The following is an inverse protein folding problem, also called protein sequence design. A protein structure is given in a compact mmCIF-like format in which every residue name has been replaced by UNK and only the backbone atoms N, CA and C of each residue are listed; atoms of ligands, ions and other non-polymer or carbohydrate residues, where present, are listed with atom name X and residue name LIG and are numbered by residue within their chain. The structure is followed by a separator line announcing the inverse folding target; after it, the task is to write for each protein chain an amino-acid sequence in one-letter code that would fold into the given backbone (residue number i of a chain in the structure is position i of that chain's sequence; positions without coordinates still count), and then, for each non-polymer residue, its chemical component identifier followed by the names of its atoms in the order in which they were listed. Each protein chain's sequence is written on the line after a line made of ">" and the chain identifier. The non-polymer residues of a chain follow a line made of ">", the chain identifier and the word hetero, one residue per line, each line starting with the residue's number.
data_IF_327540223545
#
_entry.id   IF_327540223545
#
_cell.length_a   1.000
_cell.length_b   1.000
_cell.length_c   1.000
_cell.angle_alpha   90.00
_cell.angle_beta   90.00
_cell.angle_gamma   90.00
#
_symmetry.space_group_name_H-M   'P 1'
#
loop_
_entity.id
_entity.type
_entity.pdbx_description
1 polymer ?
#
# COMPACT_ATOMS: atom_id res chain seq x y z
N UNK A 1 10.25 -67.00 -26.03
CA UNK A 1 9.18 -65.73 -27.19
C UNK A 1 10.29 -64.47 -27.17
N UNK A 2 10.35 -64.04 -28.65
CA UNK A 2 11.46 -63.16 -29.03
C UNK A 2 10.43 -61.88 -28.11
N UNK A 3 11.58 -61.24 -27.63
CA UNK A 3 11.41 -60.05 -27.04
C UNK A 3 11.08 -58.80 -28.27
N UNK A 4 9.64 -58.64 -28.75
CA UNK A 4 9.54 -57.45 -29.90
C UNK A 4 10.74 -56.60 -29.90
N UNK A 5 11.60 -56.30 -30.61
CA UNK A 5 12.48 -55.12 -30.64
C UNK A 5 11.63 -54.01 -30.51
N UNK A 6 11.79 -52.74 -30.14
CA UNK A 6 11.02 -51.34 -30.53
C UNK A 6 11.39 -50.89 -31.77
N UNK A 7 10.59 -50.52 -32.39
CA UNK A 7 10.60 -49.82 -33.44
C UNK A 7 11.61 -48.49 -33.88
N UNK A 8 12.52 -48.66 -34.61
CA UNK A 8 13.59 -47.57 -34.32
C UNK A 8 12.93 -46.25 -34.88
N UNK A 9 11.68 -45.86 -35.75
CA UNK A 9 10.77 -44.96 -36.25
C UNK A 9 10.26 -44.88 -34.95
N UNK A 10 9.53 -45.82 -34.37
CA UNK A 10 8.48 -45.10 -33.17
C UNK A 10 8.65 -44.05 -32.23
N UNK A 11 10.37 -43.93 -32.01
CA UNK A 11 10.31 -42.77 -31.27
C UNK A 11 10.18 -41.21 -31.89
N UNK A 12 10.53 -41.16 -33.70
CA UNK A 12 10.06 -40.34 -34.35
C UNK A 12 8.60 -40.12 -34.55
N UNK A 13 7.59 -40.95 -34.98
CA UNK A 13 6.31 -40.82 -34.79
C UNK A 13 5.84 -39.77 -33.38
N UNK A 14 6.29 -40.42 -32.41
CA UNK A 14 6.05 -39.59 -31.57
C UNK A 14 7.18 -38.28 -30.40
N UNK A 15 7.82 -38.14 -30.98
CA UNK A 15 8.83 -37.11 -31.12
C UNK A 15 8.46 -35.35 -30.95
N UNK A 16 6.60 -35.22 -31.54
CA UNK A 16 6.07 -33.91 -31.73
C UNK A 16 5.71 -33.92 -30.34
N UNK A 17 4.75 -34.93 -29.97
CA UNK A 17 4.10 -35.31 -28.87
C UNK A 17 4.71 -35.49 -27.42
N UNK A 18 6.22 -35.72 -27.79
CA UNK A 18 7.33 -35.79 -26.16
C UNK A 18 7.66 -34.67 -26.33
N UNK A 19 8.07 -33.50 -27.13
CA UNK A 19 8.39 -32.22 -27.12
C UNK A 19 7.48 -31.39 -26.71
N UNK A 20 5.98 -31.83 -27.00
CA UNK A 20 5.17 -30.79 -26.73
C UNK A 20 4.86 -30.99 -25.15
N UNK A 21 4.63 -32.15 -24.35
CA UNK A 21 4.33 -32.77 -23.23
C UNK A 21 5.93 -31.78 -22.46
N UNK A 22 7.18 -32.13 -22.90
CA UNK A 22 8.34 -31.76 -22.36
C UNK A 22 8.46 -30.15 -22.08
N UNK A 23 7.67 -29.33 -23.59
CA UNK A 23 7.79 -27.94 -23.31
C UNK A 23 6.36 -27.54 -22.18
N UNK A 24 5.41 -28.11 -22.26
CA UNK A 24 4.17 -28.31 -21.33
C UNK A 24 4.57 -28.21 -19.61
N UNK A 25 5.43 -29.52 -19.31
CA UNK A 25 5.50 -29.52 -17.95
C UNK A 25 6.47 -28.70 -17.49
N UNK A 26 7.90 -28.02 -18.62
CA UNK A 26 8.96 -27.36 -18.31
C UNK A 26 8.25 -26.10 -18.14
N UNK A 27 7.34 -25.73 -19.17
CA UNK A 27 6.35 -24.18 -18.34
C UNK A 27 5.31 -24.20 -17.94
N UNK A 28 5.29 -25.57 -16.79
CA UNK A 28 4.32 -25.30 -15.71
C UNK A 28 5.60 -25.51 -14.49
N UNK A 29 6.06 -26.09 -14.81
CA UNK A 29 7.25 -25.67 -13.06
C UNK A 29 7.76 -24.84 -13.38
N UNK A 30 8.36 -23.83 -14.64
CA UNK A 30 9.24 -22.75 -14.47
C UNK A 30 7.77 -21.41 -14.13
N UNK A 31 6.84 -21.87 -14.65
CA UNK A 31 5.51 -20.77 -14.17
C UNK A 31 4.95 -21.03 -12.80
N UNK A 32 5.40 -22.04 -12.06
CA UNK A 32 4.99 -22.09 -11.01
C UNK A 32 5.55 -22.07 -10.13
N UNK A 33 7.00 -21.82 -9.97
CA UNK A 33 8.33 -21.32 -9.66
C UNK A 33 8.32 -19.65 -9.66
N UNK A 34 8.24 -19.01 -10.88
CA UNK A 34 8.07 -17.65 -11.17
C UNK A 34 7.26 -17.22 -10.34
N UNK A 35 6.00 -17.60 -10.63
CA UNK A 35 5.42 -16.79 -9.63
C UNK A 35 4.76 -16.83 -7.84
N UNK A 36 5.44 -18.29 -8.04
CA UNK A 36 5.57 -18.14 -6.45
C UNK A 36 6.27 -17.06 -5.89
N UNK A 37 7.74 -17.09 -6.31
CA UNK A 37 9.07 -16.10 -5.86
C UNK A 37 8.13 -14.71 -6.27
N UNK A 38 7.39 -14.24 -7.66
CA UNK A 38 6.27 -13.10 -7.59
C UNK A 38 5.47 -13.13 -6.74
N UNK A 39 4.94 -13.14 -6.26
CA UNK A 39 3.91 -13.36 -4.96
C UNK A 39 4.06 -13.50 -4.24
N UNK A 40 5.79 -13.85 -3.32
CA UNK A 40 6.46 -13.54 -2.62
C UNK A 40 6.78 -11.67 -2.47
N UNK A 41 7.63 -11.60 -4.06
CA UNK A 41 8.22 -10.38 -3.84
C UNK A 41 7.21 -8.90 -3.75
N UNK A 42 5.99 -9.45 -4.29
CA UNK A 42 4.71 -8.50 -4.19
C UNK A 42 4.42 -8.06 -3.43
N UNK A 43 4.33 -9.35 -1.96
CA UNK A 43 3.51 -9.21 -0.79
C UNK A 43 4.65 -8.35 -0.25
N UNK A 44 5.82 -8.29 -0.54
CA UNK A 44 6.82 -7.96 0.71
C UNK A 44 7.31 -6.33 0.33
N UNK A 45 7.04 -6.10 -1.49
CA UNK A 45 6.63 -4.87 -2.00
C UNK A 45 5.80 -4.08 -1.03
N UNK A 46 4.77 -4.61 -1.16
CA UNK A 46 3.12 -4.22 -0.54
C UNK A 46 3.49 -3.93 0.77
N UNK A 47 3.61 -5.10 1.78
CA UNK A 47 3.93 -4.60 2.97
C UNK A 47 4.95 -3.65 3.23
N UNK A 48 6.00 -3.62 2.62
CA UNK A 48 6.79 -2.42 3.06
C UNK A 48 6.15 -1.01 2.64
N UNK A 49 5.41 -0.90 1.33
CA UNK A 49 4.95 0.75 1.23
C UNK A 49 4.08 0.87 2.27
N UNK A 50 3.29 -0.33 3.17
CA UNK A 50 2.08 0.10 4.32
C UNK A 50 3.43 0.22 5.35
N UNK A 51 4.21 -0.31 5.49
CA UNK A 51 4.96 0.18 7.07
C UNK A 51 5.62 1.21 6.68
N UNK A 52 6.15 1.87 5.70
CA UNK A 52 6.43 2.92 5.00
C UNK A 52 5.54 4.35 5.47
N UNK A 53 4.55 4.01 4.88
CA UNK A 53 2.94 4.44 5.05
C UNK A 53 3.08 5.06 6.98
N UNK A 54 3.23 3.53 7.71
CA UNK A 54 2.38 3.99 8.87
C UNK A 54 3.59 4.63 9.67
N UNK A 55 5.01 4.72 8.85
CA UNK A 55 6.72 5.37 9.55
C UNK A 55 5.96 6.87 9.32
N UNK A 56 5.34 7.07 8.19
CA UNK A 56 5.56 8.74 8.37
C UNK A 56 4.54 9.52 9.04
N UNK A 57 3.77 8.49 9.43
CA UNK A 57 2.38 9.00 10.20
C UNK A 57 3.12 9.17 11.69
N UNK A 58 3.75 8.05 11.93
CA UNK A 58 4.63 7.94 13.28
C UNK A 58 5.79 9.40 13.21
N UNK A 59 6.24 9.55 12.53
CA UNK A 59 7.28 10.61 12.72
C UNK A 59 6.58 11.90 12.39
N UNK A 60 5.45 12.53 11.52
CA UNK A 60 4.47 13.34 11.65
C UNK A 60 3.93 13.50 13.49
N UNK A 61 3.24 12.39 13.95
CA UNK A 61 2.97 12.59 14.98
C UNK A 61 4.37 13.01 16.26
N UNK A 62 5.67 12.53 16.07
CA UNK A 62 6.78 12.91 16.30
C UNK A 62 6.97 14.57 16.69
N UNK A 63 6.47 14.88 15.90
CA UNK A 63 7.05 16.31 15.16
C UNK A 63 5.76 16.81 16.02
N UNK A 64 4.39 16.55 15.84
CA UNK A 64 3.55 17.67 16.39
C UNK A 64 3.57 17.26 17.82
N UNK A 65 3.92 16.15 18.39
CA UNK A 65 4.28 16.23 20.11
C UNK A 65 5.30 17.36 20.56
N UNK A 66 6.38 17.31 19.74
CA UNK A 66 7.53 17.65 20.38
C UNK A 66 7.46 19.20 20.09
N UNK A 67 6.30 19.84 18.93
CA UNK A 67 6.03 21.27 18.71
C UNK A 67 4.67 21.75 20.06
N UNK A 68 4.61 21.00 20.71
CA UNK A 68 3.48 21.45 21.90
C UNK A 68 4.52 21.21 23.15
N UNK A 69 5.07 20.44 23.72
CA UNK A 69 6.35 20.38 24.78
C UNK A 69 6.43 21.67 24.80
N UNK A 70 7.23 21.67 23.21
CA UNK A 70 8.14 23.82 23.39
C UNK A 70 7.04 25.05 23.75
N UNK A 71 5.75 24.79 24.48
CA UNK A 71 5.19 26.05 24.41
C UNK A 71 5.38 25.92 26.34
N UNK A 72 5.70 24.77 26.99
CA UNK A 72 5.59 25.33 28.86
C UNK A 72 7.37 25.19 29.21
N UNK A 73 7.98 25.51 28.18
CA UNK A 73 9.69 25.47 28.18
C UNK A 73 9.54 27.17 27.32
N UNK A 74 9.37 28.41 28.95
CA UNK A 74 9.05 30.02 28.20
C UNK A 74 10.66 30.25 28.10
N UNK A 75 11.80 29.94 27.80
CA UNK A 75 13.19 30.17 28.20
C UNK A 75 13.83 29.59 27.46
N UNK A 76 14.50 30.01 26.20
CA UNK A 76 15.36 29.45 25.28
C UNK A 76 15.40 30.07 23.84
N UNK A 77 16.63 31.17 23.70
CA UNK A 77 17.16 32.02 23.17
C UNK A 77 16.82 31.47 21.36
N UNK A 78 17.34 32.52 20.84
CA UNK A 78 17.00 32.31 19.17
C UNK A 78 18.04 31.06 18.60
N UNK A 79 17.61 30.36 17.77
CA UNK A 79 18.08 29.61 16.81
C UNK A 79 17.26 29.52 15.47
N UNK A 80 17.75 30.04 14.21
CA UNK A 80 17.57 30.72 13.22
C UNK A 80 16.21 29.44 12.95
N UNK A 81 16.18 28.05 12.90
CA UNK A 81 15.25 27.20 12.32
C UNK A 81 14.33 26.51 13.30
N UNK A 82 13.03 27.21 14.08
CA UNK A 82 12.36 26.28 14.73
C UNK A 82 10.75 26.32 14.28
N UNK A 83 10.48 25.09 14.33
CA UNK A 83 9.28 25.15 13.98
C UNK A 83 7.75 25.78 14.63
N UNK A 84 6.86 26.33 13.76
CA UNK A 84 5.99 27.24 14.34
C UNK A 84 5.30 26.36 15.61
N UNK A 85 5.66 26.90 16.90
CA UNK A 85 4.31 26.15 18.10
C UNK A 85 2.83 26.31 17.59
N UNK A 86 2.67 24.62 18.01
CA UNK A 86 1.36 24.29 18.07
C UNK A 86 0.61 24.83 19.51
N UNK A 87 -0.85 25.28 19.32
CA UNK A 87 -1.33 25.58 20.57
C UNK A 87 -1.94 23.97 21.08
N UNK A 88 -1.94 23.24 22.20
CA UNK A 88 -1.59 22.38 22.79
C UNK A 88 -2.78 22.14 23.53
N UNK A 89 -4.03 22.03 23.14
CA UNK A 89 -4.82 21.90 24.06
C UNK A 89 -5.39 20.03 23.71
N UNK A 90 -5.90 20.33 25.68
CA UNK A 90 -6.36 18.74 25.57
C UNK A 90 -6.94 17.51 24.89
N UNK A 91 -7.63 18.15 24.20
CA UNK A 91 -7.81 17.12 22.77
C UNK A 91 -7.52 16.58 21.91
N UNK A 92 -6.38 17.52 21.21
CA UNK A 92 -5.48 17.80 20.51
C UNK A 92 -4.55 16.30 20.99
N UNK A 93 -3.61 16.66 22.40
CA UNK A 93 -2.69 15.72 23.54
C UNK A 93 -3.22 14.46 23.23
N UNK A 94 -4.77 14.20 23.10
CA UNK A 94 -5.71 12.66 23.64
C UNK A 94 -5.38 12.18 22.23
N UNK A 95 -5.33 13.04 20.96
CA UNK A 95 -5.79 12.29 19.41
C UNK A 95 -4.16 12.18 18.87
N UNK A 96 -3.07 12.97 19.57
CA UNK A 96 -1.71 12.43 19.56
C UNK A 96 -1.15 11.42 20.75
N UNK A 97 -2.01 11.07 20.95
CA UNK A 97 -1.26 9.59 22.35
C UNK A 97 -2.07 8.45 21.38
N UNK A 98 -3.22 8.83 21.19
CA UNK A 98 -3.83 7.54 20.10
C UNK A 98 -3.44 7.64 18.87
N UNK A 99 -2.64 8.65 18.39
CA UNK A 99 -1.70 8.01 16.76
C UNK A 99 -0.56 7.18 16.99
N UNK A 100 -0.28 8.18 18.38
CA UNK A 100 1.19 7.40 18.90
C UNK A 100 1.26 5.45 19.17
N UNK A 101 0.05 5.35 19.98
CA UNK A 101 -0.29 3.68 19.89
C UNK A 101 -0.80 2.87 18.95
N UNK A 102 -1.14 3.69 17.87
CA UNK A 102 -1.59 2.99 16.67
C UNK A 102 -0.42 2.89 16.05
N UNK A 103 0.72 3.45 15.88
CA UNK A 103 1.81 4.10 15.06
C UNK A 103 3.45 3.29 15.33
N UNK A 104 2.86 2.73 17.26
CA UNK A 104 4.03 2.31 17.73
C UNK A 104 4.89 0.86 16.86
N UNK A 105 6.00 1.27 16.49
CA UNK A 105 6.92 0.18 15.57
C UNK A 105 6.88 -1.16 16.40
N UNK A 106 7.44 -1.38 17.25
CA UNK A 106 7.43 -2.56 18.37
C UNK A 106 5.67 -3.33 18.46
N UNK A 107 4.58 -2.52 18.53
CA UNK A 107 3.59 -3.02 18.10
C UNK A 107 3.04 -3.47 17.38
N UNK A 108 3.47 -3.23 16.25
CA UNK A 108 3.21 -4.19 14.89
C UNK A 108 4.15 -5.15 14.00
N UNK A 109 2.89 -6.62 14.07
CA UNK A 109 3.43 -7.85 13.09
C UNK A 109 3.95 -7.70 11.89
N UNK A 110 5.32 -8.04 11.96
CA UNK A 110 6.01 -8.19 10.74
C UNK A 110 5.59 -9.45 9.88
N UNK A 111 4.79 -10.20 10.19
CA UNK A 111 4.35 -11.73 9.75
C UNK A 111 3.32 -11.63 8.67
N UNK A 112 3.51 -12.12 8.03
CA UNK A 112 2.66 -11.86 6.50
C UNK A 112 1.59 -13.27 6.49
N UNK A 113 1.25 -13.41 7.63
CA UNK A 113 -0.58 -13.86 7.90
C UNK A 113 -1.32 -12.87 7.65
N UNK A 114 -2.89 -13.82 7.31
CA UNK A 114 -4.02 -12.96 6.53
C UNK A 114 -4.60 -12.13 8.65
N UNK A 115 -4.56 -12.43 9.02
CA UNK A 115 -4.76 -11.91 10.55
C UNK A 115 -3.89 -10.77 10.79
N UNK A 116 -2.47 -10.88 10.59
CA UNK A 116 -1.26 -9.92 10.76
C UNK A 116 -1.61 -8.69 10.09
N UNK A 117 -1.72 -8.92 8.50
CA UNK A 117 -2.10 -8.13 7.48
C UNK A 117 -3.28 -7.32 7.59
N UNK A 118 -4.79 -8.20 7.73
CA UNK A 118 -5.53 -7.15 8.58
C UNK A 118 -5.55 -6.06 9.66
N UNK A 119 -5.26 -6.58 10.64
CA UNK A 119 -4.87 -6.08 11.66
C UNK A 119 -4.37 -4.41 11.52
N UNK A 120 -2.61 -4.85 10.91
CA UNK A 120 -1.80 -3.83 10.22
C UNK A 120 -2.92 -2.70 9.22
N UNK A 121 -3.83 -3.04 8.55
CA UNK A 121 -4.32 -2.28 7.65
C UNK A 121 -5.72 -1.72 8.00
N UNK A 122 -6.22 -2.27 9.40
CA UNK A 122 -7.48 -2.07 10.36
C UNK A 122 -6.46 -1.12 11.18
N UNK A 123 -5.19 -1.09 11.67
CA UNK A 123 -4.51 -0.04 12.45
C UNK A 123 -4.18 1.57 11.67
N UNK A 124 -3.77 1.34 10.01
CA UNK A 124 -3.22 2.33 9.25
C UNK A 124 -4.35 3.23 8.81
N UNK A 125 -5.56 2.45 8.12
CA UNK A 125 -7.08 3.42 8.22
C UNK A 125 -7.40 3.99 9.39
N UNK A 126 -7.17 3.77 10.69
CA UNK A 126 -7.84 4.62 11.83
C UNK A 126 -6.77 5.71 12.35
N UNK A 127 -4.94 4.78 12.30
CA UNK A 127 -3.93 6.41 11.75
C UNK A 127 -4.43 7.32 11.26
N UNK A 128 -4.34 7.01 9.65
CA UNK A 128 -5.03 7.84 8.49
C UNK A 128 -6.47 9.01 9.28
N UNK A 129 -7.32 8.16 10.07
CA UNK A 129 -8.58 9.01 10.02
C UNK A 129 -7.99 9.65 11.53
N UNK A 130 -7.14 9.56 12.52
CA UNK A 130 -6.76 10.22 13.48
C UNK A 130 -5.84 11.55 12.49
N UNK A 131 -4.73 11.34 12.09
CA UNK A 131 -3.88 12.56 11.39
C UNK A 131 -4.61 13.46 10.44
N UNK A 132 -5.96 13.10 10.01
CA UNK A 132 -7.07 13.70 9.50
C UNK A 132 -7.47 14.91 10.58
N UNK A 133 -8.55 13.99 11.42
CA UNK A 133 -8.73 15.02 12.78
C UNK A 133 -7.39 16.53 13.50
N UNK A 134 -6.38 15.32 13.63
CA UNK A 134 -5.66 16.69 13.86
C UNK A 134 -5.15 17.65 13.03
N UNK A 135 -4.73 17.30 12.20
CA UNK A 135 -4.51 18.63 10.93
C UNK A 135 -5.69 19.64 10.93
N UNK A 136 -7.20 19.13 11.00
CA UNK A 136 -8.20 19.93 11.60
C UNK A 136 -7.91 20.77 12.66
N UNK A 137 -7.47 20.31 13.53
CA UNK A 137 -7.30 21.03 14.81
C UNK A 137 -5.93 21.84 15.19
N UNK A 138 -5.48 21.73 14.13
CA UNK A 138 -3.78 21.98 14.12
C UNK A 138 -3.97 23.16 13.08
N UNK A 139 -5.00 23.29 11.98
CA UNK A 139 -5.24 24.49 10.29
C UNK A 139 -4.05 24.27 10.03
N UNK A 140 -3.25 23.03 9.99
CA UNK A 140 -2.17 23.03 8.88
C UNK A 140 -3.75 22.00 7.97
N UNK A 141 -2.79 23.18 7.03
CA UNK A 141 -4.24 21.99 5.49
C UNK A 141 -2.92 21.25 5.34
N UNK A 142 -3.07 19.99 4.11
CA UNK A 142 -2.73 19.35 3.74
C UNK A 142 -1.10 19.75 3.36
N UNK A 143 -0.37 19.31 3.86
CA UNK A 143 1.13 19.04 2.96
C UNK A 143 1.36 18.13 1.62
N UNK A 144 0.65 18.41 0.95
CA UNK A 144 0.95 17.93 -0.55
C UNK A 144 2.20 17.72 -0.43
N UNK A 145 3.18 16.96 -0.34
CA UNK A 145 4.70 16.73 -0.49
C UNK A 145 4.57 17.02 -1.97
N UNK A 146 5.29 17.86 -2.61
CA UNK A 146 5.68 18.80 -3.36
C UNK A 146 6.74 17.74 -4.34
N UNK A 147 6.47 16.40 -5.14
CA UNK A 147 7.38 16.64 -5.67
C UNK A 147 8.31 17.05 -6.42
N UNK A 148 9.40 17.49 -6.50
CA UNK A 148 10.07 18.05 -7.11
C UNK A 148 9.77 18.51 -8.42
N UNK A 149 9.17 19.50 -9.13
CA UNK A 149 8.98 19.86 -10.08
C UNK A 149 10.17 20.78 -10.87
N UNK A 150 10.38 21.32 -12.14
CA UNK A 150 11.46 22.13 -12.22
C UNK A 150 11.11 23.40 -12.57
N UNK A 151 11.88 24.46 -12.55
CA UNK A 151 11.67 25.64 -12.38
C UNK A 151 11.28 26.40 -13.47
N UNK A 152 10.06 26.66 -13.58
CA UNK A 152 10.35 27.85 -14.82
C UNK A 152 9.31 29.12 -14.13
N UNK A 153 9.56 30.51 -14.53
CA UNK A 153 9.52 31.55 -13.40
C UNK A 153 8.20 32.28 -14.98
N UNK A 154 6.97 32.48 -14.25
CA UNK A 154 5.97 33.23 -14.93
C UNK A 154 4.70 34.07 -14.30
N UNK A 155 5.24 35.73 -13.97
CA UNK A 155 3.62 36.55 -13.52
C UNK A 155 2.75 36.24 -14.62
N UNK A 156 1.35 36.45 -13.48
CA UNK A 156 0.45 37.50 -14.43
C UNK A 156 -1.25 36.61 -13.78
N UNK A 157 -1.44 38.02 -12.71
CA UNK A 157 -2.95 37.85 -12.70
C UNK A 157 -3.60 36.82 -12.47
N UNK A 158 -4.60 36.99 -11.49
CA UNK A 158 -6.11 36.25 -11.53
C UNK A 158 -7.22 37.41 -12.01
N UNK A 159 -8.44 37.05 -12.55
CA UNK A 159 -9.25 36.34 -11.86
C UNK A 159 -10.40 35.26 -11.88
N UNK A 160 -11.03 34.89 -11.20
CA UNK A 160 -12.88 33.94 -10.90
C UNK A 160 -12.95 33.22 -12.19
N UNK A 161 -13.40 32.10 -12.03
CA UNK A 161 -14.55 31.51 -12.50
C UNK A 161 -15.72 30.47 -11.86
N UNK A 162 -16.92 31.25 -12.10
CA UNK A 162 -17.92 29.98 -11.07
C UNK A 162 -18.17 29.18 -12.10
N UNK A 163 -18.51 27.82 -11.07
CA UNK A 163 -19.43 27.25 -11.31
C UNK A 163 -19.60 25.87 -12.34
N UNK A 164 -19.19 24.66 -11.93
CA UNK A 164 -20.33 23.46 -12.43
C UNK A 164 -20.82 22.68 -11.95
N UNK A 165 -21.55 21.93 -11.02
CA UNK A 165 -21.90 20.46 -10.09
C UNK A 165 -22.24 19.92 -11.38
N UNK A 166 -21.68 18.70 -11.75
CA UNK A 166 -21.92 17.50 -12.34
C UNK A 166 -22.50 16.73 -11.80
N UNK A 167 -23.79 16.52 -11.70
CA UNK A 167 -24.08 15.18 -11.18
C UNK A 167 -24.28 13.90 -12.23
N UNK A 168 -23.46 13.12 -11.59
CA UNK A 168 -23.21 11.40 -12.68
C UNK A 168 -24.55 10.83 -11.97
N UNK A 169 -25.11 10.02 -12.33
CA UNK A 169 -26.30 8.72 -12.32
C UNK A 169 -26.28 7.73 -13.20
N UNK A 170 -25.27 7.21 -12.52
CA UNK A 170 -24.64 6.21 -13.59
C UNK A 170 -24.64 4.54 -13.54
N UNK A 171 -26.29 3.84 -14.02
CA UNK A 171 -26.70 2.26 -13.14
C UNK A 171 -25.36 1.51 -14.13
N UNK A 172 -24.96 0.89 -13.55
CA UNK A 172 -23.90 -0.51 -13.84
C UNK A 172 -23.55 -1.73 -13.16
N UNK A 173 -24.82 -2.11 -12.69
CA UNK A 173 -24.34 -3.79 -11.78
C UNK A 173 -23.29 -4.18 -12.59
N UNK A 174 -22.11 -4.47 -11.77
CA UNK A 174 -21.11 -5.21 -12.30
C UNK A 174 -21.50 -6.80 -12.88
N UNK A 175 -20.72 -7.21 -13.77
CA UNK A 175 -21.37 -8.70 -13.82
C UNK A 175 -20.78 -9.68 -12.94
N UNK A 176 -21.32 -10.54 -12.25
CA UNK A 176 -21.00 -11.85 -11.73
C UNK A 176 -19.81 -12.20 -12.64
N UNK A 177 -18.99 -12.44 -12.23
CA UNK A 177 -17.79 -13.59 -12.85
C UNK A 177 -17.46 -14.62 -11.66
N UNK A 178 -18.44 -15.14 -11.96
CA UNK A 178 -18.96 -16.78 -11.13
C UNK A 178 -19.56 -17.71 -11.99
N UNK A 179 -18.73 -18.35 -13.03
CA UNK A 179 -19.41 -19.45 -13.96
C UNK A 179 -17.76 -20.01 -14.33
N UNK A 180 -17.25 -20.53 -13.66
CA UNK A 180 -15.89 -21.56 -14.03
C UNK A 180 -16.27 -22.82 -13.12
N UNK A 181 -17.56 -23.32 -13.50
CA UNK A 181 -18.02 -24.80 -12.83
C UNK A 181 -17.72 -25.69 -13.70
N UNK A 182 -15.99 -26.19 -13.50
CA UNK A 182 -15.25 -26.99 -14.11
C UNK A 182 -16.31 -28.74 -13.52
N UNK A 183 -17.28 -29.23 -14.80
CA UNK A 183 -18.08 -30.44 -14.39
C UNK A 183 -16.94 -31.41 -14.12
N UNK A 184 -17.40 -31.97 -12.60
CA UNK A 184 -16.48 -32.76 -12.76
C UNK A 184 -17.17 -34.11 -13.09
N UNK A 185 -16.94 -34.68 -13.97
CA UNK A 185 -18.19 -35.86 -14.76
C UNK A 185 -17.42 -36.94 -13.68
N UNK A 186 -17.97 -37.43 -12.76
CA UNK A 186 -17.84 -38.77 -12.18
C UNK A 186 -19.34 -39.97 -12.59
N UNK A 187 -18.24 -40.95 -13.04
CA UNK A 187 -19.03 -42.46 -13.21
C UNK A 187 -18.96 -42.88 -14.29
#
# INVERSE_FOLDING_TARGET
>A
MANPQPDDFDSLFNLEEEYYAEGYNLGVADGSRAGRIEGRLFGLEKGFEKFAAMGTLAGRNAVWEARISDQDSATAEQSESKLPKLSGGARLQKHLQTLFALTEAESLSTENNEDSVSDFDDRLKRAEGKVKVIEKLVSEGPLVLETAQPVASGSGNAPERRQIKIKRTDAGGESSMEDFNIRHARS
#
